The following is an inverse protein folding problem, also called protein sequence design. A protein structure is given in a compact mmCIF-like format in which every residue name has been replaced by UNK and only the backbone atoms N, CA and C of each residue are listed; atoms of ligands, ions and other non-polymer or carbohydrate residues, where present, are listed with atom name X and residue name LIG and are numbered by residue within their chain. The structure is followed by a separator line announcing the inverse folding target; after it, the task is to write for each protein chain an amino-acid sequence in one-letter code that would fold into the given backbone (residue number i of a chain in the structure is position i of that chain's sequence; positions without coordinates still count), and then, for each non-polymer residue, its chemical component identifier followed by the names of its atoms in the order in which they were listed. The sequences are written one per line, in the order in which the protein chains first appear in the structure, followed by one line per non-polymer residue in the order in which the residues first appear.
data_IF_227374114620
#
_entry.id   IF_227374114620
#
_cell.length_a   1.000
_cell.length_b   1.000
_cell.length_c   1.000
_cell.angle_alpha   90.00
_cell.angle_beta   90.00
_cell.angle_gamma   90.00
#
_symmetry.space_group_name_H-M   'P 1'
#
loop_
_entity.id
_entity.type
_entity.pdbx_description
1 polymer ?
#
# COMPACT_ATOMS: atom_id res chain seq x y z
N UNK A 1 11.17 -6.48 32.02
CA UNK A 1 10.59 -7.26 31.32
C UNK A 1 11.15 -8.92 30.33
N UNK A 2 11.00 -10.14 30.06
CA UNK A 2 11.84 -10.65 29.58
C UNK A 2 11.87 -9.90 27.84
N UNK A 3 13.02 -10.31 27.70
CA UNK A 3 13.55 -10.23 26.27
C UNK A 3 12.28 -10.67 25.25
N UNK A 4 11.93 -11.67 25.55
CA UNK A 4 11.20 -12.43 24.36
C UNK A 4 9.55 -11.63 24.65
N UNK A 5 9.29 -10.85 25.81
CA UNK A 5 7.95 -9.75 25.41
C UNK A 5 7.76 -8.46 24.76
N UNK A 6 9.43 -8.11 24.90
CA UNK A 6 10.03 -7.04 23.98
C UNK A 6 9.75 -7.48 22.90
N UNK A 7 10.50 -7.95 21.95
CA UNK A 7 10.35 -8.89 20.88
C UNK A 7 9.18 -8.63 20.10
N UNK A 8 8.13 -9.72 21.08
CA UNK A 8 6.24 -10.41 20.69
C UNK A 8 6.12 -8.56 20.75
N UNK A 9 6.13 -7.39 21.44
CA UNK A 9 5.31 -6.49 21.25
C UNK A 9 5.98 -5.41 20.02
N UNK A 10 7.00 -5.45 19.49
CA UNK A 10 7.39 -5.16 18.77
C UNK A 10 7.29 -5.79 17.30
N UNK A 11 6.93 -7.26 16.85
CA UNK A 11 6.31 -7.67 16.21
C UNK A 11 5.17 -6.80 15.71
N UNK A 12 4.64 -6.85 16.85
CA UNK A 12 2.97 -7.01 16.65
C UNK A 12 2.75 -5.75 16.46
N UNK A 13 3.74 -4.53 16.47
CA UNK A 13 3.40 -3.16 16.05
C UNK A 13 4.34 -2.53 14.42
N UNK A 14 4.98 -3.67 13.80
CA UNK A 14 5.44 -4.17 12.77
C UNK A 14 4.35 -3.92 11.68
N UNK A 15 4.91 -3.31 10.90
CA UNK A 15 3.93 -3.62 9.16
C UNK A 15 5.32 -3.39 8.05
N UNK A 16 5.35 -4.43 7.06
CA UNK A 16 6.25 -4.17 6.18
C UNK A 16 5.63 -4.87 4.67
N UNK A 17 5.62 -3.76 3.87
CA UNK A 17 4.62 -4.19 2.58
C UNK A 17 5.12 -3.26 1.94
N UNK A 18 5.28 -3.77 0.15
CA UNK A 18 5.14 -3.35 -1.34
C UNK A 18 4.12 -3.08 -1.84
N UNK A 19 4.33 -1.93 -2.34
CA UNK A 19 3.35 -1.47 -3.57
C UNK A 19 4.02 -2.03 -4.91
N UNK A 20 2.74 -2.76 -5.50
CA UNK A 20 2.66 -3.17 -6.52
C UNK A 20 2.13 -2.37 -7.52
N UNK A 21 2.21 -2.27 -8.78
CA UNK A 21 1.25 -1.14 -10.03
C UNK A 21 2.20 -1.73 -11.43
N UNK A 22 1.09 -1.27 -12.40
CA UNK A 22 1.37 -1.01 -13.76
C UNK A 22 2.21 0.15 -13.57
N UNK A 23 3.06 0.63 -14.44
CA UNK A 23 4.04 1.91 -14.80
C UNK A 23 2.95 2.62 -15.14
N UNK A 24 3.29 3.69 -14.26
CA UNK A 24 2.07 5.12 -14.09
C UNK A 24 0.76 5.46 -13.48
N UNK A 25 0.66 4.11 -12.52
CA UNK A 25 -0.32 4.12 -12.14
C UNK A 25 -0.51 4.83 -10.58
N UNK A 26 0.84 5.77 -10.49
CA UNK A 26 1.27 6.88 -9.55
C UNK A 26 1.45 5.71 -8.41
N UNK A 27 2.61 5.56 -8.40
CA UNK A 27 3.30 4.46 -7.34
C UNK A 27 4.16 5.88 -6.54
N UNK A 28 5.16 6.04 -7.24
CA UNK A 28 5.85 6.75 -6.59
C UNK A 28 5.04 7.86 -6.03
N UNK A 29 4.01 8.51 -6.28
CA UNK A 29 3.35 9.43 -5.78
C UNK A 29 2.48 8.97 -4.47
N UNK A 30 1.55 7.58 -4.83
CA UNK A 30 1.32 7.44 -3.38
C UNK A 30 2.27 6.67 -2.10
N UNK A 31 3.36 6.42 -2.92
CA UNK A 31 4.55 6.36 -1.71
C UNK A 31 5.00 7.87 -0.73
N UNK A 32 5.03 8.77 -1.24
CA UNK A 32 5.45 10.09 -1.04
C UNK A 32 4.31 10.63 -0.35
N UNK A 33 3.00 10.37 -0.34
CA UNK A 33 1.71 10.59 0.19
C UNK A 33 1.96 9.58 1.29
N UNK A 34 2.03 8.42 1.41
CA UNK A 34 2.26 7.85 2.49
C UNK A 34 3.22 8.23 3.25
N UNK A 35 4.70 8.44 3.01
CA UNK A 35 5.90 9.20 3.69
C UNK A 35 5.45 10.00 4.58
N UNK A 36 4.66 10.81 3.66
CA UNK A 36 4.02 12.82 4.28
C UNK A 36 3.22 11.89 5.29
N UNK A 37 1.99 11.63 5.41
CA UNK A 37 1.36 10.85 6.26
C UNK A 37 2.22 10.39 7.66
N UNK A 38 3.18 9.62 7.31
CA UNK A 38 3.85 9.10 8.58
C UNK A 38 5.16 10.12 9.06
N UNK A 39 5.35 11.58 8.46
CA UNK A 39 6.08 12.54 8.87
C UNK A 39 7.54 12.16 8.65
N UNK A 40 7.76 11.27 7.66
CA UNK A 40 9.13 10.83 7.06
C UNK A 40 9.71 12.21 6.23
N UNK A 41 8.53 12.68 5.36
CA UNK A 41 9.04 13.92 4.34
C UNK A 41 8.60 14.86 5.01
N UNK A 42 8.20 16.11 5.35
CA UNK A 42 7.74 17.27 5.28
C UNK A 42 6.88 18.38 4.10
N UNK A 43 7.04 17.83 3.01
CA UNK A 43 6.60 17.88 1.20
C UNK A 43 6.96 16.86 0.72
N UNK A 44 5.88 16.33 -0.12
CA UNK A 44 5.42 15.34 -1.24
C UNK A 44 6.19 15.98 -2.49
N UNK A 45 6.86 15.68 -3.42
CA UNK A 45 6.95 16.31 -4.37
C UNK A 45 6.15 15.90 -5.30
N UNK A 46 5.51 16.86 -6.37
CA UNK A 46 4.51 16.73 -7.51
C UNK A 46 5.37 15.95 -9.05
N UNK A 47 5.01 14.27 -9.18
CA UNK A 47 5.66 14.24 -9.82
C UNK A 47 5.16 15.04 -11.14
N UNK A 48 5.06 16.12 -11.57
CA UNK A 48 4.29 16.69 -12.61
C UNK A 48 5.76 16.26 -13.94
N UNK A 49 5.83 15.60 -15.08
CA UNK A 49 6.06 15.61 -15.98
C UNK A 49 7.07 17.08 -16.41
N UNK A 50 8.48 16.32 -16.92
CA UNK A 50 9.61 17.40 -17.07
C UNK A 50 9.75 19.01 -16.82
N UNK A 51 9.01 19.15 -15.78
CA UNK A 51 9.44 20.89 -15.53
C UNK A 51 9.64 21.16 -13.96
N UNK A 52 9.67 19.89 -13.06
CA UNK A 52 10.14 20.11 -11.65
C UNK A 52 11.25 19.89 -11.00
N UNK A 53 11.72 20.76 -10.44
CA UNK A 53 13.31 20.67 -9.94
C UNK A 53 13.07 19.65 -9.00
N UNK A 54 12.05 19.56 -8.29
CA UNK A 54 12.09 18.42 -7.22
C UNK A 54 11.37 16.94 -7.36
N UNK A 55 12.51 16.26 -7.23
CA UNK A 55 12.34 14.73 -7.52
C UNK A 55 11.96 13.56 -6.31
N UNK A 56 10.81 12.70 -6.45
CA UNK A 56 10.37 12.53 -5.73
C UNK A 56 11.54 11.02 -4.31
N UNK A 57 11.32 11.21 -3.15
CA UNK A 57 12.49 10.85 -2.49
C UNK A 57 12.38 9.18 -2.59
N UNK A 58 11.60 8.49 -3.04
CA UNK A 58 12.12 7.35 -4.07
C UNK A 58 13.17 7.33 -4.89
N UNK A 59 12.85 8.17 -5.64
CA UNK A 59 13.82 8.57 -6.95
C UNK A 59 15.15 9.05 -6.84
N UNK A 60 16.05 7.82 -5.80
CA UNK A 60 17.49 8.72 -5.72
C UNK A 60 18.32 8.33 -6.46
N UNK A 61 18.15 7.62 -7.46
CA UNK A 61 19.52 7.66 -8.47
C UNK A 61 19.14 7.80 -9.90
N UNK A 62 20.21 8.57 -10.24
CA UNK A 62 19.90 9.25 -11.86
C UNK A 62 19.14 8.85 -12.50
N UNK A 63 19.49 7.30 -12.60
CA UNK A 63 18.28 6.85 -14.18
C UNK A 63 16.88 6.97 -13.50
N UNK A 64 16.55 6.97 -12.22
CA UNK A 64 15.23 6.76 -11.64
C UNK A 64 14.84 8.34 -12.39
N UNK A 65 15.48 9.32 -11.74
CA UNK A 65 15.10 10.90 -11.87
C UNK A 65 15.21 10.98 -13.51
N UNK A 66 15.81 10.64 -14.67
CA UNK A 66 15.93 11.08 -15.79
C UNK A 66 14.47 10.03 -16.65
N UNK A 67 13.94 9.53 -16.06
CA UNK A 67 12.88 8.30 -16.39
C UNK A 67 11.74 8.78 -15.90
N UNK A 68 11.65 9.55 -14.84
CA UNK A 68 10.48 9.58 -14.07
C UNK A 68 9.92 8.60 -13.65
N UNK A 69 10.65 7.29 -13.26
CA UNK A 69 10.20 6.04 -12.92
C UNK A 69 10.95 5.04 -11.77
N UNK A 70 10.77 4.58 -10.71
CA UNK A 70 11.40 3.71 -9.69
C UNK A 70 11.86 2.90 -10.47
N UNK A 71 13.80 2.48 -10.44
CA UNK A 71 14.21 1.70 -11.20
C UNK A 71 14.71 0.31 -10.41
N UNK A 72 14.88 1.11 -9.19
CA UNK A 72 15.34 -0.16 -8.41
C UNK A 72 14.51 -0.01 -7.08
N UNK A 73 14.03 -0.83 -5.99
CA UNK A 73 13.60 -1.11 -5.19
C UNK A 73 14.08 -0.43 -3.72
N UNK A 74 13.52 0.79 -3.19
CA UNK A 74 14.06 1.06 -1.47
C UNK A 74 13.00 0.90 -0.70
N UNK A 75 14.08 1.13 0.72
CA UNK A 75 13.61 0.29 2.00
C UNK A 75 13.24 1.70 2.11
N UNK A 76 11.73 2.04 2.71
CA UNK A 76 11.84 3.46 3.60
C UNK A 76 11.31 2.98 5.05
N UNK A 77 11.89 3.38 5.89
CA UNK A 77 11.13 3.20 7.49
C UNK A 77 10.72 4.48 7.83
N UNK A 78 9.38 4.26 8.97
CA UNK A 78 8.95 5.33 9.45
C UNK A 78 7.71 4.72 10.55
N UNK A 79 7.55 5.38 11.07
CA UNK A 79 6.53 5.09 12.35
C UNK A 79 5.33 6.25 11.90
N UNK A 80 3.91 5.79 12.29
CA UNK A 80 2.45 6.49 12.48
C UNK A 80 2.15 5.51 12.74
N UNK A 81 1.19 6.21 14.04
CA UNK A 81 0.21 5.49 14.44
C UNK A 81 0.50 4.29 15.82
N UNK A 82 1.77 4.77 16.20
CA UNK A 82 2.30 3.30 17.09
C UNK A 82 2.86 2.26 16.26
N UNK A 83 2.98 2.53 14.92
CA UNK A 83 3.50 1.27 14.37
C UNK A 83 4.73 1.43 13.58
N UNK A 84 5.74 0.83 13.64
CA UNK A 84 6.94 0.41 12.78
C UNK A 84 6.32 0.27 11.51
N UNK A 85 6.45 1.39 10.47
CA UNK A 85 6.33 0.80 9.06
C UNK A 85 7.42 0.45 8.05
N UNK A 86 7.50 -0.39 7.16
CA UNK A 86 8.33 -0.74 6.32
C UNK A 86 7.97 -0.42 5.00
N UNK A 87 8.39 0.35 4.61
CA UNK A 87 7.45 0.56 2.83
C UNK A 87 8.82 -0.26 1.89
N UNK A 88 8.46 -1.18 1.35
CA UNK A 88 9.27 -1.33 -0.12
C UNK A 88 8.57 -0.93 -1.42
N UNK A 89 9.58 0.01 -1.90
CA UNK A 89 9.02 0.56 -3.70
C UNK A 89 9.61 -0.14 -4.19
N UNK A 90 8.80 -1.02 -5.15
CA UNK A 90 8.90 -1.28 -6.48
C UNK A 90 9.32 -1.08 -7.53
N UNK A 91 10.39 -1.25 -8.64
CA UNK A 91 9.92 -1.24 -10.15
C UNK A 91 8.59 -1.47 -10.73
N UNK A 92 7.87 -0.52 -11.15
CA UNK A 92 7.17 -0.88 -11.82
C UNK A 92 6.86 -1.09 -13.18
N UNK A 93 8.67 -1.47 -13.58
CA UNK A 93 8.55 -1.23 -15.56
C UNK A 93 9.00 -3.16 -14.99
N UNK A 94 8.99 -3.31 -16.80
CA UNK A 94 8.75 -5.12 -17.32
C UNK A 94 10.22 -5.34 -16.93
N UNK A 95 11.41 -4.44 -17.27
CA UNK A 95 12.71 -4.80 -16.85
C UNK A 95 12.99 -5.54 -15.52
N UNK A 96 12.35 -5.02 -14.73
CA UNK A 96 12.87 -5.05 -13.17
C UNK A 96 12.02 -5.79 -12.40
N UNK A 97 11.48 -7.11 -13.12
CA UNK A 97 10.81 -8.29 -12.73
C UNK A 97 11.10 -8.69 -11.47
N UNK A 98 12.50 -9.04 -11.89
CA UNK A 98 13.31 -10.19 -11.02
C UNK A 98 13.32 -9.56 -9.64
N UNK A 99 13.66 -7.94 -9.85
CA UNK A 99 13.87 -7.36 -8.47
C UNK A 99 12.53 -7.24 -7.62
N UNK A 100 11.49 -7.04 -8.14
CA UNK A 100 10.39 -6.85 -7.58
C UNK A 100 10.27 -8.30 -6.65
N UNK A 101 10.24 -9.47 -7.56
CA UNK A 101 9.94 -10.79 -7.17
C UNK A 101 10.91 -10.56 -5.40
N UNK A 102 12.16 -10.43 -5.43
CA UNK A 102 12.63 -10.68 -4.58
C UNK A 102 12.29 -9.65 -3.24
N UNK A 103 12.00 -8.47 -3.69
CA UNK A 103 11.32 -7.92 -2.76
C UNK A 103 9.78 -8.25 -2.05
N UNK A 104 9.36 -8.58 -2.46
CA UNK A 104 8.17 -9.54 -2.35
C UNK A 104 8.03 -10.55 -1.49
N UNK A 105 9.15 -11.06 -1.31
CA UNK A 105 10.01 -12.00 -0.87
C UNK A 105 10.19 -11.84 0.68
N UNK A 106 10.32 -10.58 0.54
CA UNK A 106 10.91 -9.68 1.99
C UNK A 106 9.35 -9.01 2.90
N UNK A 107 7.97 -9.41 2.50
CA UNK A 107 7.03 -8.37 2.62
C UNK A 107 6.19 -9.66 3.28
N UNK A 108 5.18 -8.63 4.36
CA UNK A 108 3.93 -9.66 4.77
C UNK A 108 2.85 -9.47 4.19
N UNK A 109 2.00 -7.76 3.54
CA UNK A 109 1.42 -7.46 2.41
C UNK A 109 2.00 -6.80 1.40
N UNK A 110 1.00 -6.53 0.93
CA UNK A 110 1.65 -5.55 -0.57
C UNK A 110 -0.02 -4.69 -0.98
N UNK A 111 0.25 -3.56 -1.19
CA UNK A 111 -0.77 -2.76 -2.05
C UNK A 111 -0.88 -2.64 -3.07
N UNK A 112 -1.78 -3.00 -4.12
CA UNK A 112 -1.78 -2.56 -5.60
C UNK A 112 -2.54 -1.54 -5.99
N UNK A 113 -1.61 -1.00 -6.52
CA UNK A 113 -2.41 0.39 -7.15
C UNK A 113 -3.08 -0.24 -8.48
N UNK A 114 -4.09 0.38 -8.96
CA UNK A 114 -4.66 0.63 -10.23
C UNK A 114 -5.53 2.14 -10.64
N UNK A 115 -5.07 2.09 -11.64
CA UNK A 115 -5.39 3.64 -12.54
C UNK A 115 -6.86 3.24 -12.61
N UNK A 116 -7.51 4.29 -12.38
CA UNK A 116 -8.86 3.83 -12.04
C UNK A 116 -9.61 4.51 -13.69
N UNK A 117 -8.73 4.94 -14.65
CA UNK A 117 -9.16 5.26 -15.72
C UNK A 117 -8.85 4.15 -16.82
N UNK A 118 -7.63 3.08 -16.90
CA UNK A 118 -7.26 2.26 -17.55
C UNK A 118 -7.66 1.03 -16.53
N UNK A 119 -7.89 1.13 -15.28
CA UNK A 119 -8.18 -0.37 -15.18
C UNK A 119 -7.13 -1.79 -14.63
N UNK A 120 -7.53 -3.06 -15.20
CA UNK A 120 -6.14 -3.95 -14.86
C UNK A 120 -5.53 -4.13 -16.14
N UNK A 121 -4.46 -3.85 -15.59
CA UNK A 121 -3.24 -3.58 -16.63
C UNK A 121 -2.14 -4.94 -16.53
N UNK A 122 -1.31 -5.09 -17.93
CA UNK A 122 -0.74 -6.60 -17.62
C UNK A 122 0.40 -6.48 -16.82
N UNK A 123 1.38 -5.43 -16.45
CA UNK A 123 1.83 -5.75 -14.80
C UNK A 123 1.41 -5.96 -13.34
N UNK A 124 0.22 -5.61 -13.35
CA UNK A 124 -0.11 -5.42 -12.32
C UNK A 124 -1.06 -6.91 -12.10
N UNK A 125 -0.86 -7.99 -13.54
CA UNK A 125 -1.74 -9.19 -13.35
C UNK A 125 -0.61 -10.38 -12.75
N UNK A 126 0.62 -10.05 -13.58
CA UNK A 126 1.91 -10.90 -13.25
C UNK A 126 2.40 -10.71 -12.03
N UNK A 127 2.02 -9.10 -10.98
CA UNK A 127 2.69 -9.03 -9.79
C UNK A 127 1.47 -9.87 -8.71
N UNK A 128 0.88 -9.50 -8.87
CA UNK A 128 -0.61 -10.23 -8.35
C UNK A 128 -0.12 -11.83 -8.22
N UNK A 129 -0.12 -12.51 -9.28
CA UNK A 129 0.42 -13.85 -9.55
C UNK A 129 1.45 -14.21 -8.45
N UNK A 130 2.81 -13.33 -8.22
CA UNK A 130 3.79 -13.19 -7.43
C UNK A 130 3.30 -12.98 -6.32
N UNK A 131 2.60 -12.27 -5.79
CA UNK A 131 2.08 -12.31 -4.19
C UNK A 131 1.45 -13.58 -4.22
N UNK A 132 0.28 -14.18 -4.97
CA UNK A 132 -0.28 -15.61 -4.66
C UNK A 132 0.77 -16.49 -4.50
N UNK A 133 2.10 -16.66 -5.05
CA UNK A 133 3.16 -17.93 -4.94
C UNK A 133 3.50 -17.70 -3.59
N UNK A 134 3.74 -16.97 -3.54
CA UNK A 134 4.18 -15.86 -1.82
C UNK A 134 3.07 -16.50 -0.72
N UNK A 135 1.77 -16.22 -0.83
CA UNK A 135 0.76 -15.87 0.34
C UNK A 135 0.55 -14.73 0.51
N UNK A 136 1.09 -13.80 -0.24
CA UNK A 136 0.75 -12.46 0.39
C UNK A 136 -0.29 -11.88 0.35
N UNK A 137 -0.53 -10.99 1.01
CA UNK A 137 -2.13 -10.56 1.09
C UNK A 137 -1.80 -9.28 0.33
N UNK A 138 -3.09 -8.86 -0.46
CA UNK A 138 -3.21 -7.37 -1.20
C UNK A 138 -4.24 -6.66 -0.61
N UNK A 139 -4.28 -5.43 -0.36
CA UNK A 139 -4.91 -4.49 -0.16
C UNK A 139 -4.97 -3.57 -1.67
N UNK A 140 -5.43 -3.16 -2.63
CA UNK A 140 -6.26 -2.34 -3.86
C UNK A 140 -6.66 -1.31 -3.06
N UNK A 141 -5.89 -0.16 -3.99
CA UNK A 141 -6.02 1.32 -4.20
C UNK A 141 -6.50 1.69 -5.62
N UNK A 142 -7.89 2.14 -5.72
CA UNK A 142 -8.13 2.78 -7.11
C UNK A 142 -7.99 4.24 -7.22
N UNK A 143 -6.60 4.45 -8.03
CA UNK A 143 -6.41 5.99 -7.86
C UNK A 143 -6.76 6.70 -9.03
N UNK A 144 -6.21 7.50 -9.24
CA UNK A 144 -6.48 8.87 -10.23
C UNK A 144 -8.05 9.26 -9.84
N UNK A 145 -8.84 9.51 -9.12
CA UNK A 145 -10.02 9.65 -9.49
C UNK A 145 -10.30 11.30 -8.93
N UNK A 146 -9.41 12.22 -9.28
CA UNK A 146 -9.22 13.63 -9.31
C UNK A 146 -9.54 13.85 -10.96
N UNK A 147 -9.94 13.06 -11.88
CA UNK A 147 -10.14 12.84 -13.70
C UNK A 147 -11.20 11.64 -13.21
N UNK A 148 -11.55 12.23 -14.63
CA UNK A 148 -12.48 10.80 -14.93
C UNK A 148 -12.65 9.97 -15.34
N UNK A 149 -12.68 8.76 -14.63
CA UNK A 149 -12.40 7.42 -14.27
C UNK A 149 -13.71 6.22 -15.05
N UNK A 150 -13.36 5.07 -15.12
CA UNK A 150 -14.29 4.38 -15.60
C UNK A 150 -15.97 4.33 -14.38
N UNK A 151 -16.43 3.23 -14.17
CA UNK A 151 -17.23 3.43 -13.18
C UNK A 151 -16.86 2.21 -12.37
N UNK A 152 -17.01 2.80 -10.85
CA UNK A 152 -16.47 2.21 -9.61
C UNK A 152 -16.67 0.52 -9.72
N UNK A 153 -18.23 0.15 -10.29
CA UNK A 153 -18.39 -1.27 -10.31
C UNK A 153 -17.62 -2.57 -11.39
N UNK A 154 -17.78 -1.37 -12.66
CA UNK A 154 -16.78 -1.99 -13.78
C UNK A 154 -15.47 -2.01 -13.52
N UNK A 155 -15.01 -1.64 -12.80
CA UNK A 155 -13.74 -1.45 -11.99
C UNK A 155 -13.54 -3.13 -11.21
N UNK A 156 -14.52 -2.99 -10.23
CA UNK A 156 -14.52 -4.26 -8.94
C UNK A 156 -14.75 -5.42 -10.06
N UNK A 157 -15.66 -5.34 -10.88
CA UNK A 157 -15.69 -6.62 -12.00
C UNK A 157 -14.36 -7.05 -12.71
N UNK A 158 -13.65 -5.88 -13.30
CA UNK A 158 -12.80 -6.37 -13.63
C UNK A 158 -11.94 -7.16 -13.14
N UNK A 159 -11.64 -6.54 -11.75
CA UNK A 159 -10.40 -6.72 -10.58
C UNK A 159 -10.87 -8.34 -10.48
N UNK A 160 -12.01 -8.73 -10.35
CA UNK A 160 -12.70 -10.07 -9.70
C UNK A 160 -12.68 -11.04 -10.94
N UNK A 161 -12.98 -10.55 -12.55
CA UNK A 161 -13.07 -11.51 -13.40
C UNK A 161 -11.50 -11.70 -13.83
N UNK A 162 -10.77 -10.74 -14.11
CA UNK A 162 -9.38 -10.80 -14.87
C UNK A 162 -8.21 -11.38 -13.78
N UNK A 163 -8.03 -10.74 -12.27
CA UNK A 163 -6.95 -10.87 -11.23
C UNK A 163 -7.98 -12.02 -10.42
N UNK A 164 -9.10 -12.82 -10.52
CA UNK A 164 -9.53 -14.02 -9.74
C UNK A 164 -9.37 -14.00 -8.29
N UNK A 165 -9.49 -12.73 -8.01
CA UNK A 165 -9.72 -12.30 -6.16
C UNK A 165 -10.74 -11.33 -6.18
N UNK A 166 -11.60 -11.82 -4.93
CA UNK A 166 -12.91 -10.70 -4.78
C UNK A 166 -12.74 -10.01 -4.22
N UNK A 167 -13.39 -8.64 -4.63
CA UNK A 167 -13.04 -6.97 -4.39
C UNK A 167 -14.27 -7.04 -2.92
N UNK A 168 -13.98 -6.18 -1.79
CA UNK A 168 -14.28 -5.95 -0.68
C UNK A 168 -14.18 -4.47 -0.24
N UNK A 169 -14.96 -3.11 -0.96
CA UNK A 169 -14.68 -1.75 -0.65
C UNK A 169 -15.03 -1.91 0.59
N UNK A 170 -13.73 -0.87 0.82
CA UNK A 170 -14.02 -0.39 2.51
C UNK A 170 -13.95 1.13 2.38
N UNK A 171 -14.51 1.83 1.23
CA UNK A 171 -14.20 3.12 1.34
C UNK A 171 -15.29 3.85 -0.63
N UNK A 172 -15.69 4.21 -0.80
CA UNK A 172 -16.73 4.46 -1.57
C UNK A 172 -16.84 5.61 -2.30
N UNK A 173 -16.47 6.23 -3.35
CA UNK A 173 -15.74 7.75 -4.02
C UNK A 173 -17.88 8.72 -4.60
N UNK A 174 -17.45 9.76 -4.01
CA UNK A 174 -18.79 10.37 -4.48
C UNK A 174 -18.41 11.06 -5.21
N UNK A 175 -18.53 10.90 -6.73
CA UNK A 175 -18.60 11.68 -7.95
C UNK A 175 -16.92 11.06 -8.11
N UNK A 176 -16.64 11.60 -8.95
CA UNK A 176 -15.47 11.60 -9.82
C UNK A 176 -14.89 12.76 -10.46
N UNK A 177 -13.42 13.33 -10.51
CA UNK A 177 -12.61 14.25 -11.52
C UNK A 177 -13.44 15.89 -10.46
N UNK A 178 -14.06 16.49 -12.09
CA UNK A 178 -14.57 17.91 -11.45
C UNK A 178 -15.43 17.65 -10.45
N UNK A 179 -16.78 16.61 -10.49
CA UNK A 179 -17.49 15.87 -10.01
C UNK A 179 -17.61 15.41 -8.77
N UNK A 180 -16.06 15.25 -7.91
CA UNK A 180 -15.66 15.00 -6.49
C UNK A 180 -15.93 15.61 -5.42
N UNK A 181 -16.92 15.01 -5.10
CA UNK A 181 -17.54 15.78 -3.15
C UNK A 181 -17.07 15.36 -1.99
N UNK A 182 -16.67 13.69 -2.21
CA UNK A 182 -16.17 13.01 -1.21
C UNK A 182 -15.59 11.54 -1.12
N UNK A 183 -15.37 11.00 0.08
CA UNK A 183 -15.33 9.87 -0.07
C UNK A 183 -16.61 9.24 1.65
N UNK A 184 -17.17 8.18 0.73
CA UNK A 184 -17.92 7.16 2.09
C UNK A 184 -17.10 6.34 2.73
N UNK A 185 -16.65 6.34 3.70
CA UNK A 185 -16.02 5.28 4.55
C UNK A 185 -16.97 3.93 5.15
N UNK A 186 -17.28 3.34 4.44
CA UNK A 186 -18.54 2.08 4.75
C UNK A 186 -17.63 1.73 6.21
N UNK A 187 -16.66 1.32 6.69
CA UNK A 187 -16.87 0.84 8.11
C UNK A 187 -16.89 1.77 9.05
N UNK A 188 -16.58 3.19 8.72
CA UNK A 188 -16.98 4.11 10.16
C UNK A 188 -18.60 4.98 9.40
N UNK A 189 -19.23 4.38 8.48
CA UNK A 189 -20.57 4.92 8.39
C UNK A 189 -20.31 6.43 8.03
N UNK A 190 -19.13 7.09 8.13
CA UNK A 190 -19.57 8.49 7.45
C UNK A 190 -18.73 9.02 6.36
N UNK A 191 -19.37 10.16 6.08
CA UNK A 191 -18.34 11.06 4.90
C UNK A 191 -17.19 12.04 5.56
N UNK A 192 -16.49 11.92 4.49
CA UNK A 192 -15.27 12.66 4.35
C UNK A 192 -14.94 13.87 2.78
N UNK A 193 -15.04 14.71 3.85
CA UNK A 193 -15.23 15.86 2.66
C UNK A 193 -13.71 16.68 2.91
N UNK A 194 -13.19 16.48 1.57
CA UNK A 194 -11.73 16.79 1.42
C UNK A 194 -11.82 18.51 0.80
N UNK A 195 -11.16 19.48 1.52
CA UNK A 195 -11.46 20.98 1.33
C UNK A 195 -9.82 21.10 0.68
N UNK A 196 -9.08 20.89 1.39
CA UNK A 196 -7.33 21.27 0.83
C UNK A 196 -6.78 19.93 0.39
N UNK A 197 -6.72 19.94 -0.86
CA UNK A 197 -5.66 18.30 -1.38
C UNK A 197 -4.81 18.50 -1.08
N UNK A 198 -3.85 19.79 -0.55
CA UNK A 198 -2.22 19.48 -0.41
C UNK A 198 -1.63 19.63 0.81
N UNK A 199 -2.77 19.69 2.01
CA UNK A 199 -2.55 19.18 3.12
C UNK A 199 -2.49 18.03 3.63
N UNK A 200 -2.27 17.45 4.74
CA UNK A 200 -2.25 16.09 5.58
C UNK A 200 -4.03 16.85 6.44
N UNK A 201 -4.92 15.58 6.55
CA UNK A 201 -5.71 15.93 7.67
C UNK A 201 -6.88 17.11 7.51
N UNK A 202 -6.76 17.62 6.14
CA UNK A 202 -7.53 18.77 6.00
C UNK A 202 -9.13 17.85 5.32
N UNK A 203 -10.20 17.11 5.46
CA UNK A 203 -10.99 16.50 5.80
C UNK A 203 -12.03 17.07 6.72
N UNK A 204 -12.98 17.37 6.44
CA UNK A 204 -14.64 17.32 7.30
C UNK A 204 -14.81 15.65 7.79
N UNK A 205 -15.27 15.33 8.46
CA UNK A 205 -15.94 14.08 8.97
C UNK A 205 -17.30 14.20 9.45
N UNK A 206 -18.30 14.08 8.21
CA UNK A 206 -19.68 13.92 8.96
C UNK A 206 -20.58 12.49 9.11
N UNK A 207 -20.45 12.26 10.61
CA UNK A 207 -21.22 11.11 11.03
C UNK A 207 -22.50 11.36 10.43
N UNK A 208 -22.70 9.85 9.84
CA UNK A 208 -24.19 9.42 9.76
C UNK A 208 -24.85 8.30 10.24
N UNK A 209 -26.17 8.80 10.42
CA UNK A 209 -26.66 7.34 11.11
C UNK A 209 -27.15 6.42 10.20
N UNK A 210 -27.13 6.68 8.89
CA UNK A 210 -27.44 5.51 7.85
C UNK A 210 -27.56 6.03 6.57
N UNK A 211 -27.94 5.47 5.46
CA UNK A 211 -27.92 6.21 4.23
C UNK A 211 -28.56 7.10 3.80
N UNK A 212 -30.20 6.62 5.01
CA UNK A 212 -31.05 7.74 5.10
C UNK A 212 -30.95 9.03 5.57
N UNK A 213 -29.64 8.97 6.62
CA UNK A 213 -29.60 10.03 7.15
C UNK A 213 -29.97 11.50 5.72
N UNK A 214 -30.50 12.39 6.40
CA UNK A 214 -30.40 14.04 5.92
C UNK A 214 -29.37 14.61 5.46
N UNK A 215 -28.34 14.49 6.48
CA UNK A 215 -27.32 15.15 6.55
C UNK A 215 -27.00 14.48 4.82
N UNK A 216 -27.10 13.75 4.84
CA UNK A 216 -26.41 12.93 3.49
C UNK A 216 -26.90 14.11 2.18
N UNK A 217 -28.22 14.10 2.15
CA UNK A 217 -28.42 15.20 0.82
C UNK A 217 -28.06 16.55 1.43
N UNK A 218 -28.16 17.18 2.62
CA UNK A 218 -27.78 18.64 2.63
C UNK A 218 -25.66 18.47 2.39
N UNK A 219 -25.06 17.45 2.68
CA UNK A 219 -23.84 17.95 2.16
C UNK A 219 -23.34 17.61 0.74
N UNK A 220 -24.03 16.38 -0.33
CA UNK A 220 -23.43 16.46 -1.37
C UNK A 220 -24.60 16.32 -2.35
N UNK A 221 -25.72 17.15 -1.77
CA UNK A 221 -26.80 17.09 -2.67
C UNK A 221 -27.76 15.89 -3.01
N UNK A 222 -29.02 16.19 -3.39
CA UNK A 222 -29.80 14.98 -3.70
C UNK A 222 -29.35 14.12 -4.30
N UNK A 223 -29.26 14.86 -5.76
CA UNK A 223 -28.60 13.63 -6.94
C UNK A 223 -27.43 12.76 -6.29
N UNK A 224 -26.58 13.11 -5.96
CA UNK A 224 -25.04 12.46 -5.43
C UNK A 224 -25.90 11.83 -4.01
N UNK A 225 -26.63 12.05 -3.52
CA UNK A 225 -26.67 11.22 -1.99
C UNK A 225 -27.62 10.24 -2.82
N UNK A 226 -28.44 10.17 -3.78
CA UNK A 226 -29.61 9.31 -4.13
C UNK A 226 -28.74 8.10 -4.73
N UNK A 227 -27.78 8.57 -5.70
CA UNK A 227 -26.64 7.30 -6.62
C UNK A 227 -26.14 6.79 -5.17
N UNK A 228 -25.68 7.55 -4.46
CA UNK A 228 -24.79 6.64 -3.47
C UNK A 228 -25.90 5.87 -2.74
N UNK A 229 -26.75 5.95 -2.70
CA UNK A 229 -28.14 5.36 -1.46
C UNK A 229 -28.27 3.42 -2.92
N UNK A 230 -28.55 3.97 -3.99
CA UNK A 230 -28.76 3.07 -5.05
C UNK A 230 -26.90 2.22 -4.93
N UNK A 231 -25.90 2.89 -5.04
CA UNK A 231 -24.56 1.91 -5.35
C UNK A 231 -24.67 1.08 -3.90
N UNK A 232 -24.73 1.58 -2.52
CA UNK A 232 -24.42 0.75 -1.53
C UNK A 232 -25.99 -0.63 -1.31
N UNK A 233 -26.92 -0.02 -1.80
CA UNK A 233 -27.92 -1.20 -1.74
C UNK A 233 -27.39 -2.70 -2.90
N UNK A 234 -26.54 -2.10 -4.43
CA UNK A 234 -25.75 -3.09 -5.06
C UNK A 234 -24.65 -3.52 -4.23
N UNK A 235 -24.28 -2.93 -3.50
CA UNK A 235 -23.14 -3.58 -2.91
C UNK A 235 -22.97 -4.56 -1.62
N UNK A 236 -24.56 -4.02 -0.75
CA UNK A 236 -25.27 -5.09 0.22
C UNK A 236 -25.75 -6.42 -1.02
N UNK A 237 -26.24 -6.01 -1.79
CA UNK A 237 -27.21 -7.28 -2.63
C UNK A 237 -25.40 -8.12 -3.21
N UNK A 238 -24.91 -7.83 -3.64
CA UNK A 238 -23.99 -8.42 -4.69
C UNK A 238 -22.45 -8.26 -4.36
N UNK A 239 -22.15 -7.78 -3.33
CA UNK A 239 -20.41 -7.56 -2.86
C UNK A 239 -20.36 -8.98 -1.81
N UNK A 240 -18.61 -8.48 -1.32
CA UNK A 240 -18.30 -9.60 -1.00
C UNK A 240 -17.99 -8.71 0.32
N UNK A 241 -18.72 -9.17 1.43
CA UNK A 241 -18.08 -8.94 2.89
C UNK A 241 -17.05 -8.92 3.55
N UNK A 242 -16.29 -7.82 3.85
CA UNK A 242 -14.69 -7.92 4.57
C UNK A 242 -14.81 -8.62 5.80
N UNK A 243 -13.69 -9.59 5.58
CA UNK A 243 -13.38 -10.23 7.13
C UNK A 243 -11.94 -10.33 7.11
N UNK A 244 -11.08 -10.06 8.08
CA UNK A 244 -10.00 -10.28 8.13
C UNK A 244 -9.01 -11.61 8.05
N UNK A 245 -9.73 -12.73 7.86
CA UNK A 245 -9.46 -13.88 7.84
C UNK A 245 -9.67 -13.78 5.79
N UNK A 246 -10.46 -13.90 5.70
CA UNK A 246 -10.63 -13.87 3.73
C UNK A 246 -9.55 -13.06 3.26
N UNK A 247 -9.19 -11.91 3.53
CA UNK A 247 -8.24 -10.61 3.76
C UNK A 247 -6.77 -11.93 3.74
N UNK A 248 -6.43 -12.52 4.92
CA UNK A 248 -4.91 -12.72 5.08
C UNK A 248 -4.84 -13.96 4.52
N UNK A 249 -6.11 -15.03 4.40
CA UNK A 249 -6.05 -15.74 3.03
C UNK A 249 -6.16 -15.52 1.64
N UNK A 250 -5.79 -14.70 1.27
CA UNK A 250 -5.97 -13.87 -0.24
C UNK A 250 -7.18 -14.10 -0.93
N UNK A 251 -7.83 -14.75 -0.08
CA UNK A 251 -9.96 -14.58 -0.74
C UNK A 251 -10.08 -13.62 -1.46
N UNK A 252 -10.19 -12.33 -0.60
CA UNK A 252 -10.78 -10.89 -0.91
C UNK A 252 -9.54 -10.24 -0.74
N UNK A 253 -9.65 -8.84 -1.81
CA UNK A 253 -9.18 -7.87 -1.88
C UNK A 253 -9.91 -6.65 -0.99
N UNK A 254 -9.45 -6.15 0.19
CA UNK A 254 -10.00 -4.57 0.82
C UNK A 254 -9.65 -3.86 -0.43
N UNK A 255 -10.94 -2.62 -1.24
CA UNK A 255 -11.06 -1.95 -1.95
C UNK A 255 -10.86 -0.55 -1.24
N UNK A 256 -9.91 0.62 -1.72
CA UNK A 256 -10.09 2.11 -1.20
C UNK A 256 -10.21 2.55 -2.47
N UNK A 257 -10.93 3.68 -3.02
CA UNK A 257 -10.67 4.46 -3.96
C UNK A 257 -10.38 5.79 -3.86
N UNK A 258 -9.41 6.65 -4.51
CA UNK A 258 -8.73 8.24 -3.97
C UNK A 258 -7.91 8.75 -5.07
N UNK A 259 -7.11 9.54 -4.93
CA UNK A 259 -6.32 10.30 -5.71
C UNK A 259 -4.99 10.57 -4.49
N UNK A 260 -3.81 9.85 -5.14
CA UNK A 260 -2.23 9.86 -4.35
C UNK A 260 -2.25 11.26 -5.02
N UNK A 261 -2.45 11.83 -5.82
CA UNK A 261 -1.84 13.32 -6.68
C UNK A 261 -2.95 14.03 -5.62
N UNK A 262 -4.17 14.26 -4.95
CA UNK A 262 -5.09 15.26 -4.98
C UNK A 262 -5.36 14.94 -3.07
N UNK A 263 -4.44 13.77 -2.73
CA UNK A 263 -4.28 13.15 -1.75
C UNK A 263 -5.82 12.90 -0.73
N UNK A 264 -7.08 12.66 -1.39
CA UNK A 264 -8.10 11.75 -1.09
C UNK A 264 -8.01 10.29 -0.79
N UNK A 265 -8.65 10.07 -0.05
CA UNK A 265 -8.95 8.23 0.48
C UNK A 265 -7.54 7.60 0.50
N UNK A 266 -6.20 7.83 0.33
CA UNK A 266 -5.02 7.42 1.07
C UNK A 266 -5.00 7.84 2.71
N UNK A 267 -5.44 8.53 3.29
CA UNK A 267 -5.74 8.43 4.98
C UNK A 267 -6.62 7.39 5.49
N UNK A 268 -7.68 6.85 4.64
CA UNK A 268 -8.31 5.68 4.89
C UNK A 268 -7.94 4.43 4.64
N UNK A 269 -6.89 4.26 3.27
CA UNK A 269 -6.26 3.13 3.25
C UNK A 269 -5.49 2.89 4.28
N UNK A 270 -4.91 3.78 4.59
CA UNK A 270 -3.18 4.01 5.44
C UNK A 270 -3.88 3.46 7.17
N UNK A 271 -4.94 4.11 7.53
CA UNK A 271 -5.88 3.82 8.88
C UNK A 271 -6.28 2.12 8.57
N UNK A 272 -6.93 1.96 7.50
CA UNK A 272 -7.52 0.30 7.43
C UNK A 272 -6.26 -0.67 7.33
N UNK A 273 -5.01 -0.14 6.61
CA UNK A 273 -3.65 -1.00 6.50
C UNK A 273 -3.35 -1.32 7.62
N UNK A 274 -2.86 -0.22 8.73
CA UNK A 274 -2.68 -0.49 9.87
C UNK A 274 -3.48 -1.70 10.71
N UNK A 275 -4.52 -1.63 10.85
CA UNK A 275 -5.26 -2.39 11.70
C UNK A 275 -5.44 -3.80 10.52
N UNK A 276 -5.62 -3.65 9.99
CA UNK A 276 -5.77 -5.29 9.42
C UNK A 276 -4.85 -6.06 8.72
N UNK A 277 -3.27 -5.03 8.18
CA UNK A 277 -1.81 -5.76 7.35
C UNK A 277 -1.53 -6.75 8.33
N UNK A 278 -1.21 -7.87 8.34
CA UNK A 278 -0.45 -8.80 9.04
C UNK A 278 0.88 -8.15 9.46
N UNK A 279 1.37 -8.98 10.92
CA UNK A 279 2.68 -8.30 11.26
C UNK A 279 3.60 -9.39 10.82
N UNK A 280 4.92 -9.05 11.22
CA UNK A 280 5.75 -10.21 10.74
C UNK A 280 4.97 -11.89 10.68
N UNK A 281 4.95 -12.49 9.65
CA UNK A 281 4.48 -13.87 9.73
C UNK A 281 5.60 -14.86 9.82
N UNK A 282 5.74 -16.13 10.30
CA UNK A 282 6.56 -17.28 10.29
C UNK A 282 7.18 -17.40 9.03
N UNK A 283 8.46 -17.83 9.05
CA UNK A 283 8.97 -18.08 7.31
C UNK A 283 9.57 -19.39 7.55
N UNK A 284 9.57 -20.06 6.82
CA UNK A 284 9.61 -21.60 6.29
C UNK A 284 11.17 -21.62 6.00
N UNK A 285 11.78 -22.20 6.66
CA UNK A 285 13.11 -22.51 6.12
C UNK A 285 13.45 -24.05 5.76
N UNK A 286 14.36 -24.63 5.19
CA UNK A 286 14.74 -25.57 4.69
C UNK A 286 14.65 -26.57 6.25
N UNK A 287 14.95 -26.61 7.27
CA UNK A 287 15.16 -27.22 8.51
C UNK A 287 13.64 -27.16 9.62
N UNK A 288 13.24 -25.85 9.81
CA UNK A 288 12.28 -25.05 10.26
C UNK A 288 11.33 -24.66 9.77
N UNK A 289 10.10 -24.20 10.07
CA UNK A 289 9.54 -23.00 10.58
C UNK A 289 9.82 -21.85 11.59
N UNK A 290 10.30 -20.74 11.36
CA UNK A 290 11.08 -19.67 12.19
C UNK A 290 9.81 -18.73 12.21
N UNK A 291 9.23 -19.00 14.04
CA UNK A 291 8.68 -17.89 14.69
C UNK A 291 9.23 -16.24 14.66
N UNK A 292 8.35 -15.25 14.43
CA UNK A 292 9.12 -13.84 14.64
C UNK A 292 9.54 -13.71 15.87
N UNK A 293 8.73 -13.95 16.75
CA UNK A 293 9.31 -14.01 18.32
C UNK A 293 10.37 -14.59 18.88
N UNK A 294 11.05 -15.00 18.06
CA UNK A 294 11.77 -16.35 18.92
C UNK A 294 13.17 -15.50 19.13
N UNK A 295 13.95 -15.36 20.11
CA UNK A 295 14.81 -14.71 20.60
C UNK A 295 16.46 -15.17 19.71
N UNK A 296 16.55 -15.84 18.83
CA UNK A 296 17.57 -16.41 17.96
C UNK A 296 17.40 -15.32 16.74
N UNK A 297 18.48 -14.56 16.35
CA UNK A 297 18.35 -13.93 15.06
C UNK A 297 18.57 -14.95 14.13
N UNK A 298 17.27 -14.23 12.96
CA UNK A 298 17.30 -15.09 11.95
C UNK A 298 17.10 -14.05 11.08
N UNK A 299 17.41 -14.00 9.93
CA UNK A 299 17.13 -13.18 8.30
C UNK A 299 17.75 -13.85 6.63
N UNK A 300 17.11 -13.29 5.80
CA UNK A 300 17.72 -13.73 4.70
C UNK A 300 18.21 -12.38 3.90
N UNK A 301 19.17 -12.29 3.26
CA UNK A 301 19.60 -11.18 2.45
C UNK A 301 18.27 -11.07 0.79
N UNK A 302 17.56 -10.54 0.55
CA UNK A 302 16.72 -10.45 -0.59
C UNK A 302 17.45 -9.47 -1.45
N UNK A 303 18.11 -8.25 -1.40
CA UNK A 303 18.91 -7.35 -2.48
C UNK A 303 20.20 -6.65 -1.45
N UNK A 304 21.14 -6.59 -3.09
CA UNK A 304 21.92 -6.28 -2.64
C UNK A 304 22.57 -4.90 -3.35
N UNK A 305 22.60 -3.84 -3.17
CA UNK A 305 22.34 -2.84 -3.58
C UNK A 305 24.39 -2.01 -4.21
N UNK A 306 24.52 -1.83 -5.47
CA UNK A 306 25.93 -1.32 -5.14
C UNK A 306 26.22 0.10 -5.71
N UNK A 307 26.85 0.94 -5.42
CA UNK A 307 27.48 2.52 -5.92
C UNK A 307 25.81 3.14 -5.10
N UNK A 308 25.61 3.19 -4.16
CA UNK A 308 24.68 4.09 -3.63
C UNK A 308 25.16 4.85 -3.26
N UNK A 309 26.38 5.27 -3.12
CA UNK A 309 27.61 6.38 -2.68
C UNK A 309 28.23 6.67 -4.08
N UNK A 310 28.04 7.70 -5.01
CA UNK A 310 29.43 7.82 -6.18
C UNK A 310 30.57 7.57 -5.45
N UNK A 311 30.97 8.27 -4.38
CA UNK A 311 32.24 8.42 -3.86
C UNK A 311 33.07 7.32 -2.84
N UNK A 312 32.35 6.02 -3.19
CA UNK A 312 32.39 4.86 -2.40
C UNK A 312 31.87 3.67 -2.98
N UNK A 313 32.45 2.37 -3.47
CA UNK A 313 32.44 0.86 -3.87
C UNK A 313 32.25 0.02 -3.08
N UNK A 314 31.55 0.90 -1.71
CA UNK A 314 30.67 -0.28 -1.14
C UNK A 314 29.79 -0.82 -1.53
N UNK A 315 28.98 -2.14 -1.15
CA UNK A 315 27.52 -2.73 -1.41
C UNK A 315 26.83 -3.06 0.28
N UNK A 316 25.78 -2.65 -0.30
CA UNK A 316 24.48 -2.53 1.14
C UNK A 316 23.70 -3.71 0.93
N UNK A 317 24.19 -4.85 1.58
CA UNK A 317 22.92 -5.71 1.50
C UNK A 317 21.90 -5.63 2.65
N UNK A 318 21.05 -5.80 1.65
CA UNK A 318 19.56 -5.35 2.18
C UNK A 318 18.71 -6.66 3.29
N UNK A 319 18.91 -6.82 4.09
CA UNK A 319 18.39 -8.42 5.08
C UNK A 319 16.97 -7.63 5.59
N UNK A 320 16.11 -8.95 5.29
CA UNK A 320 14.60 -9.37 5.71
C UNK A 320 14.97 -10.13 7.00
N UNK A 321 15.15 -9.74 8.49
CA UNK A 321 14.89 -9.77 10.04
C UNK A 321 13.69 -11.02 10.08
N UNK A 322 13.30 -12.04 10.33
CA UNK A 322 12.91 -13.01 10.65
C UNK A 322 12.77 -13.30 11.83
N UNK A 323 13.76 -13.26 12.69
CA UNK A 323 13.27 -13.50 14.00
C UNK A 323 14.59 -12.75 14.93
N UNK A 324 14.65 -12.37 16.06
CA UNK A 324 15.33 -12.08 16.81
C UNK A 324 15.41 -10.48 16.63
N UNK A 325 16.81 -9.91 17.60
CA UNK A 325 17.24 -8.64 17.44
C UNK A 325 18.27 -8.72 16.93
N UNK A 326 18.75 -7.67 15.89
CA UNK A 326 19.92 -7.32 15.29
C UNK A 326 20.46 -6.34 15.85
N UNK A 327 21.56 -6.11 16.46
CA UNK A 327 22.87 -5.19 16.83
C UNK A 327 23.83 -5.35 15.62
N UNK A 328 24.42 -3.51 16.05
CA UNK A 328 25.43 -3.35 14.94
C UNK A 328 27.05 -4.08 15.69
N UNK A 329 27.88 -4.65 14.79
CA UNK A 329 28.93 -5.25 15.33
C UNK A 329 28.78 -6.98 15.54
N UNK A 330 27.49 -7.41 15.89
CA UNK A 330 27.09 -8.61 16.06
C UNK A 330 27.80 -9.56 14.80
N UNK A 331 28.33 -10.47 15.36
CA UNK A 331 28.73 -11.91 14.56
C UNK A 331 27.32 -12.60 13.47
N UNK A 332 27.63 -12.65 12.05
CA UNK A 332 26.44 -13.61 11.88
C UNK A 332 26.85 -14.79 11.54
N UNK A 333 26.48 -15.88 11.45
CA UNK A 333 26.60 -17.45 11.04
C UNK A 333 26.23 -17.44 9.46
N UNK A 334 26.81 -17.48 8.56
CA UNK A 334 25.99 -18.04 7.00
C UNK A 334 25.65 -19.10 6.50
N UNK A 335 25.13 -19.87 7.08
CA UNK A 335 24.12 -21.22 6.73
C UNK A 335 24.57 -22.12 5.76
N UNK A 336 24.32 -20.84 4.44
CA UNK A 336 24.90 -21.79 3.34
C UNK A 336 26.28 -22.15 2.92
N UNK A 337 27.26 -20.67 3.54
CA UNK A 337 28.60 -20.79 3.31
C UNK A 337 29.07 -21.44 5.07
N UNK A 338 28.31 -21.93 5.10
CA UNK A 338 29.25 -22.52 6.66
C UNK A 338 30.04 -21.93 7.35
N UNK A 339 30.01 -20.48 7.10
CA UNK A 339 31.36 -19.52 8.21
C UNK A 339 30.39 -18.76 8.72
#
# INVERSE_FOLDING_TARGET
MSSASEIKEQVEHRRTFAIISHPDAGKTTITEKILLYGGAIQMAGTVKARKSKKFATSDWMEIEKQRGISVTSSVMRFNYDGFDINLLDTPGHEDFSEDTYRVLTAVDSALMLIDGAKGVEAQTKKLLEVCRMKKTPVMTFMNKFDRECRNPFELLDEVENILKIQCSPLSWPIGMGRGFKGIYDLTANCLRLYHNLEKRHQFDVVQLEGLEDKKLDEVVGSTDANQLREEMELLQGAGTPFTKEAYLSGAITPVFFGSALRNFGVYEFLYQFLNHAPAPQSREAVERVIAPDEDKLTGFIFKIQANMDPAHRDRIAFMRICSGKFSRGMKLYHCRLQR
#
